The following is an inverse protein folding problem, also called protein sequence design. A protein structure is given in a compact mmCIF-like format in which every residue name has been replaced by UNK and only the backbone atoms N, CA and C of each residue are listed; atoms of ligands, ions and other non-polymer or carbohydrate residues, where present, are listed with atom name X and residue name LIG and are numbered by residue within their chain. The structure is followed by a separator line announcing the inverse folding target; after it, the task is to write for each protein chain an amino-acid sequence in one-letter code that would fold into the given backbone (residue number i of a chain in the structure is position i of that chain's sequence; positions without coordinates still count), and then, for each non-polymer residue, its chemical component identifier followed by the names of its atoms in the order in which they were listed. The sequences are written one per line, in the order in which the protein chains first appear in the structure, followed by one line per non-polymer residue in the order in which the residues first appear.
data_IF_479769606258
#
_entry.id   IF_479769606258
#
_cell.length_a   1.000
_cell.length_b   1.000
_cell.length_c   1.000
_cell.angle_alpha   90.00
_cell.angle_beta   90.00
_cell.angle_gamma   90.00
#
_symmetry.space_group_name_H-M   'P 1'
#
loop_
_entity.id
_entity.type
_entity.pdbx_description
1 polymer ?
#
# COMPACT_ATOMS: atom_id res chain seq x y z
N UNK A 1 26.83 1.49 -4.26
CA UNK A 1 25.72 2.70 -4.49
C UNK A 1 24.24 1.61 -4.66
N UNK A 2 23.46 2.17 -3.92
CA UNK A 2 21.92 1.47 -4.06
C UNK A 2 21.08 2.34 -5.31
N UNK A 3 19.91 2.02 -5.62
CA UNK A 3 19.52 2.63 -6.34
C UNK A 3 19.39 4.15 -6.03
N UNK A 4 18.73 4.62 -5.30
CA UNK A 4 18.34 5.88 -4.44
C UNK A 4 19.47 6.65 -5.08
N UNK A 5 20.68 6.24 -4.83
CA UNK A 5 22.37 6.89 -4.78
C UNK A 5 22.31 7.46 -6.35
N UNK A 6 22.06 6.15 -7.06
CA UNK A 6 22.37 6.22 -8.65
C UNK A 6 20.84 7.11 -9.64
N UNK A 7 19.61 6.95 -8.77
CA UNK A 7 18.67 7.76 -9.33
C UNK A 7 19.24 9.42 -9.04
N UNK A 8 19.47 9.43 -7.62
CA UNK A 8 19.95 11.09 -7.58
C UNK A 8 21.21 11.63 -8.55
N UNK A 9 21.99 11.07 -8.77
CA UNK A 9 23.14 11.02 -9.36
C UNK A 9 22.67 11.13 -11.08
N UNK A 10 21.78 10.38 -11.43
CA UNK A 10 21.29 10.65 -12.60
C UNK A 10 20.43 12.00 -13.11
N UNK A 11 19.37 12.25 -12.27
CA UNK A 11 18.59 13.84 -12.22
C UNK A 11 19.95 14.98 -12.03
N UNK A 12 20.88 14.60 -11.22
CA UNK A 12 22.18 15.57 -11.11
C UNK A 12 22.46 15.70 -12.65
N UNK A 13 23.12 14.58 -13.27
CA UNK A 13 23.69 14.65 -14.46
C UNK A 13 22.47 15.50 -15.77
N UNK A 14 21.45 15.23 -14.95
CA UNK A 14 20.80 15.49 -16.19
C UNK A 14 20.13 17.02 -16.35
N UNK A 15 20.43 17.91 -15.34
CA UNK A 15 20.50 19.30 -14.51
C UNK A 15 21.40 19.90 -15.60
N UNK A 16 22.80 19.35 -15.44
CA UNK A 16 23.66 19.69 -16.47
C UNK A 16 23.28 19.93 -17.77
N UNK A 17 22.73 18.79 -18.64
CA UNK A 17 22.66 18.29 -19.99
C UNK A 17 21.74 19.08 -20.04
N UNK A 18 20.63 19.45 -19.54
CA UNK A 18 19.61 20.15 -19.88
C UNK A 18 19.81 21.50 -18.98
N UNK A 19 20.59 22.37 -19.31
CA UNK A 19 20.98 23.77 -18.37
C UNK A 19 20.36 24.90 -19.21
N UNK A 20 20.59 25.16 -20.12
CA UNK A 20 19.55 25.98 -21.24
C UNK A 20 17.85 25.59 -21.27
N UNK A 21 17.32 24.73 -20.95
CA UNK A 21 15.46 24.36 -21.02
C UNK A 21 15.29 24.76 -19.48
N UNK A 22 14.40 25.81 -19.41
CA UNK A 22 14.10 26.13 -18.28
C UNK A 22 12.80 25.11 -17.63
N UNK A 23 12.09 24.03 -18.91
CA UNK A 23 11.16 23.45 -18.51
C UNK A 23 11.62 22.46 -17.91
N UNK A 24 12.66 21.82 -19.17
CA UNK A 24 13.23 20.28 -18.43
C UNK A 24 13.98 20.63 -16.67
N UNK A 25 14.55 21.76 -16.78
CA UNK A 25 15.25 21.63 -15.42
C UNK A 25 14.21 21.99 -14.10
N UNK A 26 13.27 22.85 -14.11
CA UNK A 26 11.96 22.64 -13.81
C UNK A 26 11.34 21.78 -13.36
N UNK A 27 10.82 20.55 -14.32
CA UNK A 27 10.60 19.66 -14.12
C UNK A 27 11.46 18.61 -13.25
N UNK A 28 12.70 18.68 -13.63
CA UNK A 28 13.91 17.62 -12.65
C UNK A 28 13.98 17.84 -11.18
N UNK A 29 14.15 19.01 -11.36
CA UNK A 29 14.04 19.93 -9.43
C UNK A 29 13.13 19.81 -8.81
N UNK A 30 11.70 20.08 -9.45
CA UNK A 30 10.37 18.84 -8.56
C UNK A 30 10.88 17.50 -8.41
N UNK A 31 10.99 16.72 -9.26
CA UNK A 31 11.08 15.43 -8.83
C UNK A 31 12.34 15.60 -8.16
N UNK A 32 13.67 15.81 -7.89
CA UNK A 32 14.66 16.06 -6.88
C UNK A 32 14.43 16.49 -5.52
N UNK A 33 13.23 17.44 -5.67
CA UNK A 33 12.75 18.12 -4.61
C UNK A 33 12.15 17.12 -3.58
N UNK A 34 11.58 16.65 -4.10
CA UNK A 34 10.53 15.03 -4.06
C UNK A 34 10.89 14.05 -3.06
N UNK A 35 12.60 13.42 -3.22
CA UNK A 35 13.59 12.50 -2.96
C UNK A 35 13.27 12.95 -0.98
N UNK A 36 13.80 14.11 -0.85
CA UNK A 36 13.44 14.86 0.93
C UNK A 36 12.61 15.02 1.17
N UNK A 37 11.07 14.81 0.54
CA UNK A 37 10.08 15.07 1.10
C UNK A 37 9.64 14.20 1.40
N UNK A 38 8.06 13.94 2.61
CA UNK A 38 7.51 12.08 2.82
C UNK A 38 7.23 11.79 1.75
N UNK A 39 6.75 10.25 1.65
CA UNK A 39 6.16 9.43 0.74
C UNK A 39 4.90 9.78 0.03
N UNK A 40 4.45 10.20 -0.94
CA UNK A 40 3.54 10.74 -1.53
C UNK A 40 2.55 9.33 -1.96
N UNK A 41 1.50 9.12 -1.25
CA UNK A 41 0.55 7.75 -1.29
C UNK A 41 -1.27 8.21 -1.76
N UNK A 42 -1.42 8.06 -3.03
CA UNK A 42 -2.30 8.80 -4.05
C UNK A 42 -3.33 7.50 -3.63
N UNK A 43 -4.52 7.82 -3.34
CA UNK A 43 -6.05 7.11 -3.07
C UNK A 43 -6.96 7.46 -4.20
N UNK A 44 -6.54 6.22 -4.66
CA UNK A 44 -7.68 6.27 -6.41
C UNK A 44 -8.70 5.41 -6.06
N UNK A 45 -10.03 5.61 -7.05
CA UNK A 45 -10.37 4.65 -7.17
C UNK A 45 -12.02 5.24 -7.70
N UNK A 46 -13.08 4.22 -8.36
CA UNK A 46 -14.34 5.07 -8.39
C UNK A 46 -15.07 6.01 -7.99
N UNK A 47 -16.50 6.78 -8.65
CA UNK A 47 -17.24 7.54 -7.82
C UNK A 47 -18.11 6.57 -6.94
N UNK A 48 -18.06 7.32 -5.35
CA UNK A 48 -18.70 7.24 -4.83
C UNK A 48 -17.90 5.36 -3.74
N UNK A 49 -16.94 5.11 -4.20
CA UNK A 49 -15.89 4.33 -3.67
C UNK A 49 -15.19 4.34 -2.06
N UNK A 50 -15.50 5.53 -1.40
CA UNK A 50 -15.23 5.38 -0.19
C UNK A 50 -13.66 6.45 -0.02
N UNK A 51 -13.40 7.42 -0.86
CA UNK A 51 -11.86 7.87 -0.66
C UNK A 51 -11.65 8.47 0.50
N UNK A 52 -12.48 9.31 0.39
CA UNK A 52 -12.49 10.61 1.51
C UNK A 52 -12.61 9.89 3.04
N UNK A 53 -13.21 8.97 2.81
CA UNK A 53 -13.81 7.58 3.87
C UNK A 53 -12.20 7.37 4.44
N UNK A 54 -11.74 6.27 3.40
CA UNK A 54 -10.42 6.06 4.02
C UNK A 54 -9.58 6.67 4.21
N UNK A 55 -9.32 7.79 3.61
CA UNK A 55 -8.36 9.15 3.82
C UNK A 55 -8.57 9.66 5.20
N UNK A 56 -10.03 9.89 6.10
CA UNK A 56 -10.09 9.79 7.11
C UNK A 56 -9.66 8.87 8.21
N UNK A 57 -10.30 7.62 7.72
CA UNK A 57 -9.61 6.32 8.31
C UNK A 57 -7.69 6.14 8.58
N UNK A 58 -7.34 6.50 7.77
CA UNK A 58 -5.57 6.46 7.73
C UNK A 58 -5.18 7.85 8.94
N UNK A 59 -6.02 8.69 8.08
CA UNK A 59 -5.21 10.05 8.74
C UNK A 59 -5.87 9.95 10.48
N UNK A 60 -6.64 9.42 10.72
CA UNK A 60 -7.76 9.34 11.88
C UNK A 60 -8.09 10.57 12.31
N UNK A 61 -8.50 11.56 11.55
CA UNK A 61 -9.34 12.51 12.01
C UNK A 61 -9.64 12.89 10.97
N UNK A 62 -11.38 13.42 10.34
CA UNK A 62 -12.58 14.09 9.52
C UNK A 62 -11.45 15.12 8.99
N UNK A 63 -10.47 15.22 7.97
CA UNK A 63 -9.70 15.78 7.15
C UNK A 63 -10.44 15.89 5.98
N UNK A 64 -10.75 15.22 4.89
CA UNK A 64 -11.00 15.11 3.64
C UNK A 64 -12.49 15.07 3.68
N UNK A 65 -13.21 15.81 3.05
CA UNK A 65 -14.68 16.20 2.46
C UNK A 65 -14.84 15.67 1.50
N UNK A 66 -16.27 14.70 1.03
CA UNK A 66 -16.60 13.90 -0.20
C UNK A 66 -16.52 15.26 -0.85
N UNK A 67 -16.39 14.67 -2.41
CA UNK A 67 -16.50 15.46 -3.82
C UNK A 67 -15.98 16.29 -4.02
N UNK A 68 -14.66 16.84 -3.72
CA UNK A 68 -13.60 17.60 -4.02
C UNK A 68 -13.23 17.69 -5.61
N UNK A 69 -13.29 18.82 -6.37
CA UNK A 69 -13.35 18.44 -7.92
C UNK A 69 -11.54 18.28 -8.14
N UNK A 70 -10.48 18.47 -7.20
CA UNK A 70 -9.28 18.38 -7.13
C UNK A 70 -8.29 17.41 -6.35
N UNK A 71 -6.87 17.28 -6.47
CA UNK A 71 -6.41 16.37 -5.80
C UNK A 71 -6.47 17.17 -4.56
N UNK A 72 -6.27 16.99 -3.62
CA UNK A 72 -6.16 17.11 -2.12
C UNK A 72 -4.79 16.87 -0.79
N UNK A 73 -4.11 17.19 -0.78
CA UNK A 73 -2.75 16.67 0.21
C UNK A 73 -3.32 16.61 1.95
N UNK A 74 -2.90 15.67 2.63
CA UNK A 74 -3.00 15.33 3.84
C UNK A 74 -1.83 15.02 4.42
N UNK A 75 -1.35 15.66 5.53
CA UNK A 75 0.38 15.42 6.28
C UNK A 75 -0.67 14.12 6.90
N UNK A 76 -0.23 12.87 7.33
CA UNK A 76 -0.60 12.21 8.16
C UNK A 76 0.43 12.15 9.01
N UNK A 77 0.50 12.21 10.06
CA UNK A 77 1.69 12.10 11.17
C UNK A 77 2.26 11.28 11.63
N UNK A 78 3.53 10.85 11.95
CA UNK A 78 3.70 9.67 12.25
C UNK A 78 3.19 8.85 13.00
N UNK A 79 2.88 7.97 13.51
CA UNK A 79 2.41 7.11 14.35
C UNK A 79 3.34 5.99 15.02
N UNK A 80 4.04 6.34 16.00
CA UNK A 80 4.96 5.41 16.46
C UNK A 80 6.07 4.77 15.63
N UNK A 81 7.28 5.03 15.31
CA UNK A 81 8.23 4.17 14.57
C UNK A 81 7.73 4.03 13.18
N UNK A 82 6.78 4.56 12.52
CA UNK A 82 6.31 4.95 11.16
C UNK A 82 7.23 6.28 10.68
N UNK A 83 7.90 6.75 9.49
CA UNK A 83 8.07 7.60 8.73
C UNK A 83 6.60 8.36 8.24
N UNK A 84 7.22 9.76 7.77
CA UNK A 84 5.58 10.50 7.54
C UNK A 84 5.23 10.32 6.24
N UNK A 85 4.05 10.33 6.20
CA UNK A 85 3.75 10.00 4.79
C UNK A 85 2.18 11.19 4.60
N UNK A 86 2.77 11.39 3.20
CA UNK A 86 1.44 12.82 2.58
C UNK A 86 0.27 11.88 1.47
N UNK A 87 -0.81 12.03 2.09
CA UNK A 87 -2.16 11.24 1.71
C UNK A 87 -2.43 12.10 0.73
N UNK A 88 -2.85 11.61 -0.33
CA UNK A 88 -3.82 12.46 -2.31
C UNK A 88 -4.58 11.50 -1.86
N UNK A 89 -6.01 12.83 -1.49
CA UNK A 89 -7.37 12.03 -1.99
C UNK A 89 -7.61 12.42 -3.41
N UNK A 90 -7.64 11.61 -4.08
CA UNK A 90 -7.77 12.10 -5.90
C UNK A 90 -9.15 12.29 -6.05
N UNK A 91 -9.34 13.13 -7.51
CA UNK A 91 -10.58 13.04 -7.88
C UNK A 91 -10.65 10.99 -7.84
N UNK A 92 -12.41 11.31 -8.50
CA UNK A 92 -12.95 9.89 -8.92
C UNK A 92 -12.23 9.54 -10.39
N UNK A 93 -11.56 8.33 -10.55
CA UNK A 93 -11.17 7.52 -11.58
C UNK A 93 -12.02 6.49 -12.55
N UNK A 94 -12.70 6.70 -13.53
CA UNK A 94 -13.93 5.87 -14.39
C UNK A 94 -13.47 5.95 -15.26
N UNK A 95 -14.51 5.10 -16.45
CA UNK A 95 -13.82 4.69 -17.59
C UNK A 95 -13.61 5.78 -18.76
N UNK A 96 -14.45 6.71 -18.51
CA UNK A 96 -14.82 7.99 -19.30
C UNK A 96 -13.29 9.31 -18.82
N UNK A 97 -12.54 8.83 -17.82
CA UNK A 97 -11.35 9.82 -17.24
C UNK A 97 -10.83 10.41 -18.60
N UNK A 98 -10.22 11.48 -19.01
CA UNK A 98 -9.15 12.19 -19.39
C UNK A 98 -7.85 11.54 -19.63
N UNK A 99 -7.48 11.18 -20.19
CA UNK A 99 -5.51 10.31 -20.19
C UNK A 99 -5.20 11.43 -18.98
N UNK A 100 -4.93 12.48 -19.57
CA UNK A 100 -4.19 13.68 -18.66
C UNK A 100 -4.09 13.69 -17.33
N UNK A 101 -5.92 13.18 -16.71
CA UNK A 101 -5.64 13.05 -14.90
C UNK A 101 -5.44 12.16 -14.23
N UNK A 102 -5.28 11.05 -15.23
CA UNK A 102 -4.10 9.48 -14.59
C UNK A 102 -2.89 9.89 -14.54
N UNK A 103 -2.28 10.94 -15.43
CA UNK A 103 -0.86 11.13 -15.83
C UNK A 103 -0.42 11.97 -14.77
N UNK A 104 -1.38 13.09 -14.08
CA UNK A 104 -1.37 13.83 -13.40
C UNK A 104 -1.29 13.21 -11.87
N UNK A 105 -2.26 11.96 -11.51
CA UNK A 105 -1.99 11.27 -10.47
C UNK A 105 -0.28 10.04 -10.62
N UNK A 106 -0.07 10.04 -11.75
CA UNK A 106 1.35 9.25 -11.68
C UNK A 106 2.43 10.35 -11.20
N UNK A 107 2.65 11.56 -12.14
CA UNK A 107 3.34 12.50 -11.93
C UNK A 107 3.84 12.76 -10.33
N UNK A 108 2.39 13.05 -9.62
CA UNK A 108 2.18 13.68 -8.19
C UNK A 108 2.77 12.19 -7.15
N UNK A 109 2.07 11.31 -7.28
CA UNK A 109 2.40 10.19 -6.01
C UNK A 109 3.86 8.85 -6.34
N UNK A 110 3.86 8.57 -5.17
CA UNK A 110 4.71 7.68 -5.42
C UNK A 110 4.28 6.41 -5.16
N UNK A 111 3.39 6.00 -4.84
CA UNK A 111 2.50 4.82 -4.86
C UNK A 111 1.44 5.17 -4.21
N UNK A 112 0.26 4.33 -5.13
CA UNK A 112 -1.14 4.09 -4.74
C UNK A 112 -1.65 3.19 -4.32
N UNK A 113 -2.98 3.58 -2.96
CA UNK A 113 -4.13 2.82 -2.92
C UNK A 113 -4.97 2.82 -4.01
N UNK A 114 -5.77 1.38 -4.17
CA UNK A 114 -6.90 1.14 -5.62
C UNK A 114 -7.70 0.98 -4.94
N UNK A 115 -8.74 1.40 -4.35
CA UNK A 115 -9.87 1.46 -4.16
C UNK A 115 -11.31 0.88 -5.25
N UNK A 116 -11.50 0.09 -4.41
CA UNK A 116 -12.65 -0.90 -5.53
C UNK A 116 -13.80 -1.40 -4.08
N UNK A 117 -15.61 -1.51 -4.89
CA UNK A 117 -16.08 -1.42 -4.05
C UNK A 117 -16.31 -3.28 -4.12
N UNK A 118 -16.41 -3.77 -5.40
CA UNK A 118 -16.50 -5.15 -5.57
C UNK A 118 -15.67 -5.66 -6.76
N UNK A 119 -14.99 -6.80 -6.55
CA UNK A 119 -13.54 -7.33 -7.32
C UNK A 119 -13.72 -7.58 -8.90
N UNK A 120 -14.84 -8.29 -9.00
CA UNK A 120 -15.54 -8.57 -10.17
C UNK A 120 -15.86 -7.54 -11.35
N UNK A 121 -16.32 -6.22 -11.13
CA UNK A 121 -16.57 -5.63 -11.66
C UNK A 121 -15.75 -3.81 -11.18
N UNK A 122 -14.35 -4.68 -11.23
CA UNK A 122 -13.46 -3.84 -10.87
C UNK A 122 -12.65 -3.23 -12.08
N UNK A 123 -12.81 -1.81 -12.71
CA UNK A 123 -12.04 -1.01 -13.88
C UNK A 123 -10.73 -0.79 -13.41
N UNK A 124 -10.00 -2.17 -13.99
CA UNK A 124 -8.29 -1.99 -13.56
C UNK A 124 -7.80 -0.94 -14.57
N UNK A 125 -8.59 -0.42 -15.34
CA UNK A 125 -7.98 0.43 -16.60
C UNK A 125 -6.98 1.89 -16.07
N UNK A 126 -7.53 2.02 -14.44
CA UNK A 126 -6.46 3.45 -13.95
C UNK A 126 -4.91 2.49 -13.60
N UNK A 127 -5.06 0.96 -13.09
CA UNK A 127 -4.13 0.39 -12.69
C UNK A 127 -3.15 -0.38 -14.21
N UNK A 128 -3.48 -0.41 -15.11
CA UNK A 128 -3.20 -0.65 -16.69
C UNK A 128 -2.54 0.32 -16.54
N UNK A 129 -2.99 1.58 -17.04
CA UNK A 129 -2.33 3.08 -17.36
C UNK A 129 -1.39 3.01 -16.40
N UNK A 130 -1.32 2.88 -14.97
CA UNK A 130 0.26 3.34 -13.85
C UNK A 130 1.18 2.83 -14.34
N UNK A 131 0.82 0.94 -15.01
CA UNK A 131 1.67 0.14 -15.62
C UNK A 131 1.97 0.15 -16.90
N UNK A 132 1.74 1.69 -17.68
CA UNK A 132 2.35 1.98 -19.22
C UNK A 132 3.20 2.17 -19.41
N UNK A 133 4.28 3.04 -18.29
CA UNK A 133 5.39 3.32 -18.42
C UNK A 133 6.33 2.67 -18.39
N UNK A 134 7.23 2.27 -19.73
CA UNK A 134 8.69 1.33 -19.00
C UNK A 134 9.19 1.08 -18.11
N UNK A 135 9.36 2.06 -17.56
CA UNK A 135 10.13 2.17 -16.17
C UNK A 135 8.98 1.45 -14.89
N UNK A 136 7.78 1.71 -15.06
CA UNK A 136 6.72 1.02 -14.53
C UNK A 136 6.48 -0.33 -14.42
N UNK A 137 6.55 -0.73 -15.37
CA UNK A 137 6.36 -2.39 -15.98
C UNK A 137 7.77 -3.00 -15.47
N UNK A 138 8.88 -2.47 -15.36
CA UNK A 138 9.93 -3.17 -14.80
C UNK A 138 9.66 -3.57 -13.07
N UNK A 139 8.90 -2.37 -12.36
CA UNK A 139 8.81 -1.99 -11.36
C UNK A 139 7.39 -1.71 -11.03
N UNK A 140 6.75 -3.15 -11.08
CA UNK A 140 5.17 -2.76 -10.33
C UNK A 140 4.99 -3.19 -9.33
N UNK A 141 5.63 -2.00 -8.21
CA UNK A 141 5.85 -2.46 -6.67
C UNK A 141 5.13 -0.92 -5.68
N UNK A 142 4.57 0.02 -6.39
CA UNK A 142 3.66 1.02 -6.23
C UNK A 142 2.54 0.92 -5.90
N UNK A 143 1.60 -0.22 -5.77
CA UNK A 143 0.36 -0.17 -5.94
C UNK A 143 -0.56 -1.46 -4.99
N UNK A 144 -1.02 -1.18 -4.57
CA UNK A 144 -1.90 -1.75 -3.62
C UNK A 144 -3.27 -1.55 -3.88
N UNK A 145 -4.31 -3.11 -3.73
CA UNK A 145 -5.71 -3.09 -3.93
C UNK A 145 -6.30 -3.23 -2.59
N UNK A 146 -7.20 -2.20 -2.58
CA UNK A 146 -7.99 -2.24 -1.05
C UNK A 146 -9.95 -2.56 -1.84
N UNK A 147 -10.57 -3.34 -1.44
CA UNK A 147 -11.72 -3.70 -1.23
C UNK A 147 -12.28 -2.57 -0.11
N UNK A 148 -12.75 -1.77 -0.89
CA UNK A 148 -12.66 -0.73 0.20
C UNK A 148 -14.46 -0.65 1.29
N UNK A 149 -15.73 -1.84 0.64
CA UNK A 149 -16.80 -1.73 1.08
C UNK A 149 -16.53 -2.88 1.55
N UNK A 150 -16.03 -3.71 2.31
CA UNK A 150 -16.03 -4.70 3.06
C UNK A 150 -17.10 -5.47 3.50
N UNK A 151 -17.67 -4.46 3.81
CA UNK A 151 -18.99 -4.49 4.85
C UNK A 151 -20.58 -5.01 4.12
N UNK A 152 -19.96 -4.29 2.74
CA UNK A 152 -21.05 -4.52 1.64
C UNK A 152 -21.37 -6.37 1.20
N UNK A 153 -20.42 -6.96 1.29
CA UNK A 153 -20.22 -8.33 1.11
C UNK A 153 -21.07 -9.02 1.98
N UNK A 154 -22.14 -10.19 1.50
CA UNK A 154 -22.48 -10.86 2.22
C UNK A 154 -23.52 -10.07 3.16
N UNK A 155 -24.01 -8.99 2.48
CA UNK A 155 -25.07 -8.11 3.30
C UNK A 155 -25.30 -7.28 4.41
N UNK A 156 -23.72 -7.17 4.60
CA UNK A 156 -23.73 -6.40 5.71
C UNK A 156 -24.07 -6.55 7.12
N UNK A 157 -23.75 -8.17 6.88
CA UNK A 157 -23.40 -9.28 8.74
C UNK A 157 -22.19 -8.96 9.80
N UNK A 158 -22.49 -9.26 10.41
CA UNK A 158 -21.13 -9.02 11.56
C UNK A 158 -19.79 -9.77 10.72
N UNK A 159 -20.02 -10.91 9.93
CA UNK A 159 -18.98 -11.83 9.78
C UNK A 159 -18.84 -11.15 7.96
N UNK A 160 -19.31 -10.09 7.41
CA UNK A 160 -18.48 -9.65 6.28
C UNK A 160 -17.85 -9.54 5.70
N UNK A 161 -16.42 -9.20 6.57
CA UNK A 161 -15.39 -8.84 6.70
C UNK A 161 -14.38 -9.95 6.67
N UNK A 162 -15.17 -11.40 7.50
CA UNK A 162 -14.41 -12.40 7.38
C UNK A 162 -14.57 -13.11 5.60
N UNK A 163 -15.76 -12.91 5.35
CA UNK A 163 -16.27 -13.61 3.82
C UNK A 163 -15.29 -12.33 2.73
N UNK A 164 -15.33 -10.80 3.08
CA UNK A 164 -14.34 -10.33 2.52
C UNK A 164 -12.79 -10.60 2.31
N UNK A 165 -12.52 -10.75 3.17
CA UNK A 165 -10.96 -10.72 3.63
C UNK A 165 -10.86 -12.40 2.74
N UNK A 166 -12.04 -13.87 2.40
CA UNK A 166 -11.56 -14.40 1.77
C UNK A 166 -11.69 -14.12 -0.04
N UNK A 167 -12.27 -13.13 -0.36
CA UNK A 167 -12.39 -12.75 -1.49
C UNK A 167 -10.90 -12.04 -1.52
N UNK A 168 -10.42 -11.23 -1.07
CA UNK A 168 -9.30 -10.61 -1.37
C UNK A 168 -7.93 -11.44 -0.94
N UNK A 169 -8.66 -12.76 -0.61
CA UNK A 169 -7.09 -14.08 -0.33
C UNK A 169 -6.95 -14.32 -1.88
N UNK A 170 -8.44 -14.34 -2.46
CA UNK A 170 -8.01 -15.39 -3.80
C UNK A 170 -7.74 -14.69 -4.83
N UNK A 171 -8.35 -12.90 -4.97
CA UNK A 171 -7.70 -12.10 -5.73
C UNK A 171 -6.42 -11.71 -5.74
N UNK A 172 -5.47 -11.90 -4.81
CA UNK A 172 -4.39 -11.18 -4.49
C UNK A 172 -3.33 -12.80 -5.30
N UNK A 173 -4.27 -13.64 -5.53
CA UNK A 173 -3.50 -14.92 -5.55
C UNK A 173 -3.27 -15.63 -7.37
N UNK A 174 -4.96 -15.00 -7.66
CA UNK A 174 -5.39 -15.34 -8.96
C UNK A 174 -5.64 -13.97 -9.97
N UNK A 175 -5.60 -13.90 -11.16
CA UNK A 175 -6.39 -13.00 -11.71
C UNK A 175 -5.16 -11.21 -11.98
N UNK A 176 -5.53 -10.84 -12.89
CA UNK A 176 -4.87 -9.48 -13.48
C UNK A 176 -4.47 -8.52 -11.77
N UNK A 177 -5.14 -8.44 -11.01
CA UNK A 177 -4.57 -8.07 -9.48
C UNK A 177 -3.37 -8.54 -9.27
N UNK A 178 -3.50 -9.30 -9.18
CA UNK A 178 -1.81 -10.23 -8.41
C UNK A 178 -0.51 -9.51 -9.83
N UNK A 179 -0.77 -9.24 -10.85
CA UNK A 179 -0.12 -8.57 -11.55
C UNK A 179 0.46 -7.50 -11.46
N UNK A 180 -0.88 -6.81 -11.08
CA UNK A 180 -0.98 -4.82 -11.03
C UNK A 180 -0.50 -4.75 -9.93
N UNK A 181 -0.68 -4.93 -8.60
CA UNK A 181 -1.10 -5.16 -7.49
C UNK A 181 -0.01 -6.01 -6.39
N UNK A 182 0.75 -5.18 -5.31
CA UNK A 182 1.51 -5.71 -4.06
C UNK A 182 0.74 -6.82 -3.76
N UNK A 183 -0.78 -6.56 -2.84
CA UNK A 183 -1.61 -6.87 -2.35
C UNK A 183 -2.90 -6.29 -2.29
N UNK A 184 -3.77 -7.11 -2.13
CA UNK A 184 -5.23 -7.22 -2.14
C UNK A 184 -6.17 -7.08 -0.74
N UNK A 185 -6.08 -6.14 0.09
CA UNK A 185 -6.90 -5.76 1.83
C UNK A 185 -8.31 -5.44 1.63
N UNK A 186 -8.79 -5.97 2.56
CA UNK A 186 -10.38 -5.98 2.50
C UNK A 186 -10.25 -4.78 3.68
N UNK A 187 -11.23 -3.84 3.38
CA UNK A 187 -11.51 -2.55 4.64
C UNK A 187 -13.05 -1.86 4.46
N UNK A 188 -13.67 -2.16 5.57
CA UNK A 188 -14.82 -1.34 5.90
C UNK A 188 -14.38 -0.01 6.29
N UNK A 189 -14.36 0.96 5.28
CA UNK A 189 -14.06 2.45 5.78
C UNK A 189 -14.71 3.18 6.53
N UNK A 190 -16.05 2.75 6.79
CA UNK A 190 -16.91 3.58 7.81
C UNK A 190 -16.71 3.25 8.98
N UNK A 191 -17.06 1.69 9.24
CA UNK A 191 -16.65 1.03 10.57
C UNK A 191 -14.82 1.72 11.19
N UNK A 192 -13.74 1.92 10.21
CA UNK A 192 -12.36 2.18 10.36
C UNK A 192 -13.05 3.56 10.95
N UNK A 193 -13.25 4.78 10.15
CA UNK A 193 -13.08 6.02 10.09
C UNK A 193 -14.03 6.15 11.71
N UNK A 194 -15.01 5.91 11.73
CA UNK A 194 -16.00 5.48 13.34
C UNK A 194 -15.60 5.30 14.21
N UNK A 195 -14.95 4.44 13.77
CA UNK A 195 -14.13 3.58 15.12
C UNK A 195 -12.94 4.49 15.76
N UNK A 196 -11.78 5.52 14.75
CA UNK A 196 -11.15 6.07 15.32
C UNK A 196 -11.29 7.45 15.58
N UNK A 197 -12.90 7.97 15.20
CA UNK A 197 -13.01 9.23 15.62
C UNK A 197 -14.28 9.28 16.24
N UNK A 198 -14.68 8.20 17.39
CA UNK A 198 -15.48 7.91 18.06
C UNK A 198 -16.02 8.65 19.10
N UNK A 199 -16.98 9.64 19.10
CA UNK A 199 -17.30 11.10 20.59
C UNK A 199 -18.01 10.33 21.46
N UNK A 200 -17.97 10.70 22.64
CA UNK A 200 -18.83 10.06 23.81
C UNK A 200 -20.42 10.20 23.43
N UNK A 201 -20.96 11.24 23.18
CA UNK A 201 -22.42 11.26 22.53
C UNK A 201 -22.55 9.47 22.13
N UNK A 202 -21.66 9.53 20.60
CA UNK A 202 -21.68 8.72 20.02
C UNK A 202 -21.78 6.92 20.30
N UNK A 203 -20.90 6.99 21.50
CA UNK A 203 -20.58 6.17 22.48
C UNK A 203 -21.83 5.22 22.68
N UNK A 204 -22.47 6.67 23.74
CA UNK A 204 -23.24 6.62 24.80
C UNK A 204 -24.70 6.22 23.36
N UNK A 205 -24.92 6.37 22.53
CA UNK A 205 -26.05 6.43 21.73
C UNK A 205 -25.98 4.37 21.24
N UNK A 206 -24.76 4.48 21.14
CA UNK A 206 -23.91 2.38 20.84
C UNK A 206 -24.71 2.11 22.08
N UNK A 207 -24.06 2.59 23.08
CA UNK A 207 -24.07 1.37 24.12
C UNK A 207 -25.79 1.22 24.98
N UNK A 208 -27.00 2.54 24.65
CA UNK A 208 -28.38 2.71 24.85
C UNK A 208 -28.77 1.30 23.42
N UNK A 209 -28.46 1.44 22.74
CA UNK A 209 -28.45 0.59 21.53
C UNK A 209 -28.37 -0.61 21.84
N UNK A 210 -27.40 -1.10 22.16
CA UNK A 210 -26.44 -2.20 23.01
C UNK A 210 -27.79 -2.90 24.51
N UNK A 211 -27.92 -2.04 25.16
CA UNK A 211 -28.64 -2.25 26.61
C UNK A 211 -30.24 -2.45 25.87
N UNK A 212 -30.70 -1.86 24.61
CA UNK A 212 -32.13 -2.50 24.68
C UNK A 212 -32.59 -4.35 24.31
N UNK A 213 -33.31 -4.48 24.52
CA UNK A 213 -33.89 -5.78 24.24
C UNK A 213 -33.74 -6.27 22.99
N UNK A 214 -34.02 -7.57 22.67
CA UNK A 214 -32.84 -8.21 21.24
C UNK A 214 -34.17 -7.57 20.18
N UNK A 215 -35.91 -8.23 20.99
CA UNK A 215 -36.79 -8.27 20.27
C UNK A 215 -36.96 -6.42 19.73
N UNK A 216 -36.67 -5.76 20.38
CA UNK A 216 -36.92 -4.22 19.85
C UNK A 216 -35.96 -3.97 19.13
N UNK A 217 -34.68 -4.45 19.58
CA UNK A 217 -33.63 -3.70 18.60
C UNK A 217 -33.17 -4.52 17.00
N UNK A 218 -33.62 -5.60 16.68
CA UNK A 218 -33.68 -6.65 15.67
C UNK A 218 -34.48 -6.01 14.44
N UNK A 219 -35.54 -5.52 14.65
CA UNK A 219 -36.34 -5.01 13.43
C UNK A 219 -35.89 -3.83 13.35
N UNK A 220 -34.77 -2.53 13.89
CA UNK A 220 -34.17 -1.49 13.48
C UNK A 220 -33.19 -1.90 12.49
N UNK A 221 -32.50 -3.06 12.85
CA UNK A 221 -31.24 -3.36 12.14
C UNK A 221 -31.58 -4.49 11.29
N UNK A 222 -32.84 -4.12 11.09
CA UNK A 222 -33.05 -5.52 9.49
C UNK A 222 -32.29 -4.62 8.19
N UNK A 223 -32.83 -2.79 8.01
CA UNK A 223 -32.05 -2.27 6.76
C UNK A 223 -31.65 -0.59 7.08
N UNK A 224 -30.86 -0.42 6.40
CA UNK A 224 -30.77 1.08 6.43
C UNK A 224 -31.49 1.98 6.98
N UNK A 225 -32.82 2.41 6.10
CA UNK A 225 -33.69 2.88 5.99
C UNK A 225 -34.62 2.42 7.45
N UNK A 226 -35.34 1.44 7.97
CA UNK A 226 -35.47 1.30 9.39
C UNK A 226 -35.08 2.07 10.05
N UNK A 227 -33.40 1.70 10.08
CA UNK A 227 -32.58 2.22 10.79
C UNK A 227 -32.64 3.66 11.02
N UNK A 228 -32.41 4.56 9.93
CA UNK A 228 -32.08 5.73 9.81
C UNK A 228 -33.93 6.50 9.94
N UNK A 229 -34.71 6.18 10.35
CA UNK A 229 -36.02 6.65 10.74
C UNK A 229 -36.06 7.50 12.04
N UNK A 230 -34.91 7.90 12.65
CA UNK A 230 -35.04 8.82 13.27
C UNK A 230 -33.43 9.68 13.62
N UNK A 231 -32.91 10.82 13.67
CA UNK A 231 -32.71 12.22 13.06
C UNK A 231 -31.14 11.65 13.47
N UNK A 232 -31.01 11.26 15.13
CA UNK A 232 -29.90 10.25 15.66
C UNK A 232 -29.14 9.29 15.13
N UNK A 233 -30.02 8.38 14.70
CA UNK A 233 -29.61 7.27 14.21
C UNK A 233 -29.40 7.32 13.11
N UNK A 234 -29.83 8.48 12.12
CA UNK A 234 -29.45 8.46 10.71
C UNK A 234 -27.68 9.30 10.79
N UNK A 235 -27.75 10.07 11.59
CA UNK A 235 -26.04 10.31 11.58
C UNK A 235 -25.14 9.20 12.22
N UNK A 236 -25.96 8.49 13.08
CA UNK A 236 -24.79 7.45 12.85
C UNK A 236 -24.97 6.36 12.14
N UNK A 237 -25.97 5.90 11.27
CA UNK A 237 -26.04 5.78 10.38
C UNK A 237 -24.98 5.82 8.96
N UNK A 238 -25.05 7.18 9.06
CA UNK A 238 -23.76 7.88 7.74
C UNK A 238 -22.26 7.95 8.60
N UNK A 239 -22.48 7.13 9.74
CA UNK A 239 -20.53 7.50 10.42
C UNK A 239 -20.13 6.61 10.04
N UNK A 240 -21.27 5.02 10.67
CA UNK A 240 -20.33 3.49 11.00
C UNK A 240 -20.81 2.85 9.98
N UNK A 241 -21.64 2.83 9.23
CA UNK A 241 -22.64 2.17 8.46
C UNK A 241 -23.35 1.51 8.96
N UNK A 242 -24.39 0.32 8.62
CA UNK A 242 -25.18 -0.64 9.51
C UNK A 242 -24.57 -1.47 9.81
N UNK A 243 -22.89 -2.28 9.22
CA UNK A 243 -22.33 -2.99 9.58
C UNK A 243 -21.72 -2.56 10.88
N UNK A 244 -21.01 -1.47 10.87
CA UNK A 244 -20.15 -0.93 12.01
C UNK A 244 -20.92 -0.75 13.34
N UNK A 245 -22.73 -0.24 12.71
CA UNK A 245 -23.64 -0.41 13.96
C UNK A 245 -23.76 -1.54 14.43
N UNK A 246 -23.89 -2.60 14.09
CA UNK A 246 -23.95 -4.64 14.18
C UNK A 246 -22.87 -4.46 15.12
N UNK A 247 -21.72 -4.35 14.60
CA UNK A 247 -20.58 -4.67 14.93
C UNK A 247 -20.69 -4.44 16.62
N UNK A 248 -20.48 -2.59 16.61
CA UNK A 248 -20.43 -1.84 17.82
C UNK A 248 -21.60 -2.65 19.30
N UNK A 249 -22.57 -2.67 18.38
CA UNK A 249 -23.53 -3.55 19.34
C UNK A 249 -23.16 -4.94 20.05
N UNK A 250 -22.56 -5.63 19.05
CA UNK A 250 -22.33 -7.06 19.49
C UNK A 250 -20.93 -6.92 20.90
N UNK A 251 -20.18 -5.61 20.10
CA UNK A 251 -18.99 -5.78 20.77
C UNK A 251 -19.18 -5.15 22.12
N UNK A 252 -19.85 -4.36 22.24
CA UNK A 252 -20.77 -3.46 23.67
C UNK A 252 -21.14 -5.13 24.34
N UNK A 253 -22.06 -5.50 24.02
CA UNK A 253 -22.44 -6.60 24.95
C UNK A 253 -21.67 -8.03 25.13
N UNK A 254 -20.31 -7.50 24.69
CA UNK A 254 -19.07 -8.68 24.84
C UNK A 254 -17.95 -8.19 25.63
N UNK A 255 -18.44 -6.46 25.92
CA UNK A 255 -18.08 -6.35 27.37
C UNK A 255 -16.92 -5.00 26.53
N UNK A 256 -17.51 -4.33 25.38
CA UNK A 256 -16.44 -3.16 25.05
C UNK A 256 -17.33 -2.26 25.67
N UNK A 257 -17.56 -1.84 26.73
CA UNK A 257 -18.15 -1.05 27.82
C UNK A 257 -18.09 0.15 27.92
N UNK A 258 -16.63 0.64 26.96
CA UNK A 258 -15.99 2.15 27.13
C UNK A 258 -15.79 2.32 25.82
N UNK A 259 -15.52 3.81 25.75
CA UNK A 259 -15.47 4.16 24.44
C UNK A 259 -13.73 3.94 23.64
N UNK A 260 -13.14 3.99 24.90
CA UNK A 260 -11.83 3.82 24.62
C UNK A 260 -11.81 2.22 23.80
N UNK A 261 -12.66 1.26 24.51
CA UNK A 261 -12.65 -0.49 24.22
C UNK A 261 -13.14 -0.32 23.08
N UNK A 262 -14.21 -0.37 22.44
CA UNK A 262 -14.81 -0.01 21.69
C UNK A 262 -14.07 0.77 20.31
N UNK A 263 -13.82 1.45 20.06
CA UNK A 263 -12.91 2.57 19.41
C UNK A 263 -11.80 1.52 19.09
N UNK A 264 -10.87 1.07 19.97
CA UNK A 264 -10.04 -0.17 19.41
C UNK A 264 -10.38 -1.58 18.69
N UNK A 265 -11.75 -2.13 19.20
CA UNK A 265 -12.11 -3.01 18.73
C UNK A 265 -12.85 -2.76 17.66
N UNK A 266 -13.52 -2.01 17.30
CA UNK A 266 -14.04 -1.57 15.73
C UNK A 266 -12.77 -1.14 14.81
N UNK A 267 -11.88 -0.83 15.55
CA UNK A 267 -10.26 -0.15 14.33
C UNK A 267 -9.81 -2.15 14.06
N UNK A 268 -9.81 -2.34 14.92
CA UNK A 268 -9.05 -4.16 14.50
C UNK A 268 -9.72 -4.82 13.69
N UNK A 269 -11.19 -4.62 13.67
CA UNK A 269 -12.50 -5.57 13.18
C UNK A 269 -12.33 -5.04 11.25
N UNK A 270 -12.45 -4.05 11.36
CA UNK A 270 -12.55 -3.34 9.92
C UNK A 270 -11.45 -3.29 8.79
N UNK A 271 -10.58 -3.84 9.44
CA UNK A 271 -10.09 -4.26 8.30
C UNK A 271 -8.39 -2.93 8.48
N UNK A 272 -8.92 -2.23 8.58
CA UNK A 272 -7.65 -0.68 9.06
C UNK A 272 -6.60 -1.29 9.77
N UNK A 273 -5.88 -2.14 10.27
CA UNK A 273 -4.61 -2.43 10.82
C UNK A 273 -4.00 -2.80 9.67
N UNK A 274 -4.76 -4.40 9.36
CA UNK A 274 -4.14 -5.21 8.12
C UNK A 274 -3.59 -4.15 6.35
N UNK A 275 -4.42 -2.97 6.18
CA UNK A 275 -4.34 -1.82 5.48
C UNK A 275 -2.77 -1.45 5.91
N UNK A 276 -2.91 -0.63 6.89
CA UNK A 276 -1.89 0.16 7.72
C UNK A 276 -0.36 -0.52 8.07
N UNK A 277 -0.68 -1.99 8.34
CA UNK A 277 0.41 -3.00 7.99
C UNK A 277 1.09 -3.14 6.32
N UNK A 278 0.37 -3.26 5.73
CA UNK A 278 0.36 -3.71 4.23
C UNK A 278 1.14 -1.49 3.72
N UNK A 279 1.07 -0.92 4.00
CA UNK A 279 0.92 0.71 3.42
C UNK A 279 2.47 0.52 4.46
N UNK A 280 2.97 0.23 5.77
CA UNK A 280 4.12 0.53 6.23
C UNK A 280 4.94 -0.57 5.39
N UNK A 281 4.82 -1.57 5.30
CA UNK A 281 5.58 -2.99 5.10
C UNK A 281 5.65 -2.68 3.12
N UNK A 282 5.60 -2.08 2.27
CA UNK A 282 5.30 -2.20 0.97
C UNK A 282 5.61 -0.59 0.51
N UNK A 283 5.33 0.50 1.24
CA UNK A 283 5.63 2.01 0.99
C UNK A 283 6.51 2.91 2.06
N UNK A 284 6.21 3.06 3.23
CA UNK A 284 6.79 3.53 4.33
C UNK A 284 8.09 3.02 4.24
N UNK A 285 8.39 1.98 4.51
CA UNK A 285 9.64 1.84 4.52
C UNK A 285 10.31 1.43 3.34
N UNK A 286 9.62 1.39 2.59
CA UNK A 286 10.40 1.34 0.75
C UNK A 286 10.65 3.13 0.17
N UNK A 287 10.25 3.32 1.16
CA UNK A 287 9.91 5.04 0.87
C UNK A 287 11.34 5.51 -0.59
N UNK A 288 12.48 5.43 -0.19
CA UNK A 288 13.97 5.45 -1.13
C UNK A 288 13.42 4.99 -2.44
N UNK A 289 13.54 3.69 -2.31
CA UNK A 289 13.19 3.08 -3.16
C UNK A 289 12.11 3.08 -4.82
N UNK A 290 10.64 3.49 -3.71
CA UNK A 290 10.06 4.49 -4.69
C UNK A 290 9.75 5.74 -5.10
N UNK A 291 10.89 6.59 -4.25
CA UNK A 291 11.02 7.89 -4.60
C UNK A 291 12.11 7.71 -5.77
N UNK A 292 13.06 6.82 -5.74
CA UNK A 292 14.04 6.35 -7.29
C UNK A 292 13.19 6.04 -8.20
N UNK A 293 12.08 5.48 -8.05
CA UNK A 293 11.27 5.04 -8.84
C UNK A 293 10.89 6.51 -9.51
N UNK A 294 9.95 6.41 -9.09
CA UNK A 294 9.50 8.09 -9.10
C UNK A 294 10.31 9.06 -10.03
N UNK A 295 11.54 8.83 -9.59
CA UNK A 295 12.65 10.03 -9.98
C UNK A 295 12.68 9.56 -11.57
N UNK A 296 13.46 8.16 -11.76
CA UNK A 296 13.61 7.66 -13.08
C UNK A 296 12.46 7.68 -13.91
N UNK A 297 11.29 7.58 -13.18
CA UNK A 297 9.78 7.55 -13.91
C UNK A 297 10.46 9.20 -14.87
N UNK A 298 9.93 10.32 -13.69
CA UNK A 298 10.88 11.94 -14.65
C UNK A 298 11.56 11.72 -15.14
N UNK A 299 12.30 11.21 -15.02
CA UNK A 299 13.74 11.53 -15.68
C UNK A 299 13.74 11.28 -17.26
N UNK A 300 12.88 9.53 -17.27
CA UNK A 300 12.39 8.96 -18.58
C UNK A 300 11.86 9.94 -19.62
N UNK A 301 10.74 10.91 -18.80
CA UNK A 301 9.91 11.31 -19.82
C UNK A 301 10.67 12.81 -20.21
N UNK A 302 11.38 12.77 -19.56
CA UNK A 302 12.56 14.29 -20.09
C UNK A 302 13.29 14.04 -21.46
N UNK A 303 13.84 12.63 -20.89
CA UNK A 303 14.89 11.94 -22.54
C UNK A 303 13.62 12.07 -23.20
N UNK A 304 12.73 11.45 -23.12
CA UNK A 304 11.74 11.51 -24.50
C UNK A 304 11.41 12.77 -25.01
N UNK A 305 10.76 13.11 -24.13
CA UNK A 305 9.91 14.93 -24.69
C UNK A 305 11.03 15.45 -24.99
N UNK A 306 12.12 15.90 -25.04
CA UNK A 306 13.59 17.10 -25.58
C UNK A 306 14.74 16.32 -25.90
N UNK A 307 14.54 15.12 -26.95
CA UNK A 307 15.53 14.40 -27.48
C UNK A 307 16.89 15.05 -27.75
N UNK A 308 18.06 14.88 -27.33
CA UNK A 308 19.38 15.30 -27.25
C UNK A 308 20.51 14.61 -27.46
N UNK A 309 21.11 15.01 -28.49
CA UNK A 309 22.31 14.22 -28.52
C UNK A 309 23.54 14.26 -27.00
N UNK A 310 23.55 15.54 -26.58
CA UNK A 310 24.66 14.76 -25.05
C UNK A 310 23.56 14.12 -24.75
N UNK A 311 22.31 13.95 -24.15
CA UNK A 311 21.53 13.27 -23.37
C UNK A 311 21.66 11.57 -23.61
N UNK A 312 22.71 11.25 -24.35
CA UNK A 312 22.74 9.49 -25.08
C UNK A 312 23.26 8.98 -23.93
N UNK A 313 24.16 9.42 -23.43
CA UNK A 313 24.59 8.88 -22.25
C UNK A 313 23.92 8.66 -20.96
N UNK A 314 22.59 10.01 -20.83
CA UNK A 314 21.97 9.38 -19.86
C UNK A 314 20.71 8.35 -20.16
N UNK A 315 20.81 7.81 -21.19
CA UNK A 315 19.63 7.55 -21.64
C UNK A 315 19.86 5.49 -21.59
N UNK A 316 21.69 5.73 -21.77
CA UNK A 316 22.39 3.59 -21.60
C UNK A 316 22.35 3.94 -20.05
N UNK A 317 22.83 4.24 -19.21
CA UNK A 317 22.91 4.67 -17.60
C UNK A 317 21.71 4.35 -17.06
N UNK A 318 20.29 4.90 -17.44
CA UNK A 318 18.84 4.78 -16.83
C UNK A 318 18.40 3.51 -17.26
N UNK A 319 18.94 3.26 -18.58
CA UNK A 319 18.49 1.55 -18.72
C UNK A 319 19.36 0.58 -17.68
N UNK A 320 20.73 0.59 -17.96
CA UNK A 320 21.70 0.22 -17.03
C UNK A 320 21.16 -0.01 -15.36
N UNK A 321 20.75 1.22 -14.76
CA UNK A 321 20.34 1.63 -13.81
C UNK A 321 19.12 0.59 -13.81
N UNK A 322 18.29 0.69 -14.57
CA UNK A 322 17.33 -0.50 -14.59
C UNK A 322 16.58 -1.78 -14.77
N UNK A 323 18.04 -2.17 -15.24
CA UNK A 323 18.42 -3.54 -15.60
C UNK A 323 19.12 -4.30 -14.36
N UNK A 324 19.90 -3.23 -13.66
CA UNK A 324 20.61 -3.46 -12.51
C UNK A 324 19.51 -2.87 -11.19
N UNK A 325 18.44 -2.94 -11.18
CA UNK A 325 17.54 -2.79 -10.45
C UNK A 325 17.02 -4.21 -9.26
N UNK A 326 18.16 -4.40 -8.58
CA UNK A 326 17.99 -5.73 -7.54
C UNK A 326 16.41 -5.02 -6.59
N UNK A 327 16.76 -3.94 -5.81
CA UNK A 327 15.75 -3.29 -5.05
C UNK A 327 14.33 -4.10 -5.67
N UNK A 328 13.60 -3.80 -6.98
CA UNK A 328 12.55 -3.56 -7.53
C UNK A 328 12.49 -5.38 -7.12
N UNK A 329 12.97 -6.54 -7.56
CA UNK A 329 13.12 -7.54 -7.44
C UNK A 329 12.73 -7.99 -5.63
N UNK A 330 13.23 -7.45 -4.88
CA UNK A 330 13.35 -7.68 -3.62
C UNK A 330 11.93 -7.07 -2.79
N UNK A 331 11.02 -5.85 -3.60
CA UNK A 331 10.06 -5.44 -3.07
C UNK A 331 9.13 -6.44 -3.79
N UNK A 332 8.94 -6.83 -4.66
CA UNK A 332 8.28 -8.52 -5.69
C UNK A 332 8.18 -9.56 -4.77
N UNK A 333 9.33 -9.70 -4.67
CA UNK A 333 9.20 -10.75 -3.95
C UNK A 333 9.22 -11.13 -2.53
N UNK A 334 9.19 -9.96 -1.85
CA UNK A 334 8.70 -9.58 -0.46
C UNK A 334 7.06 -9.74 -0.74
N UNK A 335 6.42 -8.74 -1.58
CA UNK A 335 5.11 -9.03 -2.06
C UNK A 335 4.46 -10.74 -1.96
N UNK A 336 5.33 -11.25 -3.42
CA UNK A 336 4.57 -12.64 -3.33
C UNK A 336 4.90 -13.34 -2.40
N UNK A 337 5.91 -13.50 -1.31
CA UNK A 337 5.83 -14.33 -0.46
C UNK A 337 4.95 -14.28 0.70
N UNK A 338 4.78 -12.54 1.13
CA UNK A 338 4.01 -12.66 2.28
C UNK A 338 2.20 -12.57 2.40
N UNK A 339 2.39 -12.73 0.67
CA UNK A 339 1.02 -12.98 0.19
C UNK A 339 0.47 -14.34 -0.28
N UNK A 340 1.54 -14.71 -0.22
CA UNK A 340 1.18 -16.46 -0.31
C UNK A 340 0.91 -16.89 -2.19
N UNK A 341 1.13 -16.12 -3.30
CA UNK A 341 1.94 -16.35 -4.33
C UNK A 341 2.74 -17.36 -5.07
N UNK A 342 3.67 -17.12 -3.71
CA UNK A 342 4.81 -18.53 -3.84
C UNK A 342 4.53 -19.29 -2.63
N UNK A 343 4.86 -20.29 -2.69
CA UNK A 343 4.63 -21.53 -1.84
C UNK A 343 6.08 -21.94 -1.12
N UNK A 344 6.91 -21.29 -0.24
CA UNK A 344 7.94 -21.63 0.47
C UNK A 344 7.69 -22.62 1.66
N UNK A 345 8.50 -23.29 2.37
CA UNK A 345 8.71 -24.15 3.58
C UNK A 345 8.48 -23.22 4.27
N UNK A 346 7.73 -22.70 5.50
CA UNK A 346 7.53 -22.07 6.16
C UNK A 346 8.83 -21.87 6.99
N UNK A 347 10.08 -22.13 7.25
CA UNK A 347 11.01 -21.71 7.95
C UNK A 347 11.75 -21.03 6.87
N UNK A 348 11.26 -21.00 5.42
CA UNK A 348 12.98 -20.64 4.17
C UNK A 348 11.39 -19.40 4.03
N UNK A 349 10.09 -19.34 4.27
CA UNK A 349 9.17 -18.21 3.82
C UNK A 349 9.32 -17.16 4.85
N UNK A 350 9.45 -17.33 6.11
CA UNK A 350 10.09 -16.65 7.29
C UNK A 350 11.60 -15.49 6.76
N UNK A 351 12.44 -16.63 6.50
CA UNK A 351 13.99 -16.26 6.26
C UNK A 351 13.58 -15.34 4.82
N UNK A 352 12.97 -15.56 3.89
CA UNK A 352 12.72 -15.00 3.01
C UNK A 352 12.38 -13.27 3.19
N UNK A 353 10.97 -13.16 4.04
CA UNK A 353 10.68 -12.21 4.10
C UNK A 353 12.05 -11.59 4.99
N UNK A 354 12.45 -11.97 5.67
CA UNK A 354 13.35 -11.29 6.58
C UNK A 354 14.81 -10.93 5.89
N UNK A 355 15.59 -11.41 4.77
CA UNK A 355 16.09 -11.57 3.90
C UNK A 355 15.98 -10.48 3.00
N UNK A 356 14.85 -10.24 2.54
CA UNK A 356 14.00 -8.87 1.45
C UNK A 356 13.76 -8.14 2.38
N UNK A 357 14.12 -7.99 3.77
CA UNK A 357 14.12 -6.72 4.50
C UNK A 357 12.74 -6.36 5.07
N UNK A 358 11.52 -7.16 5.02
CA UNK A 358 10.49 -6.93 5.83
C UNK A 358 9.78 -6.94 7.26
N UNK A 359 11.36 -7.19 8.25
CA UNK A 359 11.47 -6.40 9.26
C UNK A 359 12.14 -5.64 9.55
N UNK A 360 13.05 -4.48 8.26
CA UNK A 360 14.02 -3.87 8.53
C UNK A 360 15.36 -3.82 7.33
N UNK A 361 15.75 -3.02 6.37
CA UNK A 361 16.79 -3.16 5.71
C UNK A 361 18.39 -2.92 6.60
N UNK A 362 18.53 -3.23 7.89
CA UNK A 362 19.90 -3.13 8.20
C UNK A 362 20.70 -4.83 7.87
N UNK A 363 21.84 -4.83 7.70
CA UNK A 363 22.20 -6.30 7.36
C UNK A 363 21.72 -7.27 8.97
N UNK A 364 22.04 -6.74 10.12
CA UNK A 364 21.35 -7.82 11.18
C UNK A 364 20.46 -7.74 11.38
N UNK A 365 19.31 -7.32 10.53
CA UNK A 365 17.64 -7.10 10.85
C UNK A 365 17.40 -8.09 9.79
N UNK A 366 18.07 -8.06 8.53
CA UNK A 366 17.98 -9.05 7.53
C UNK A 366 18.33 -10.38 7.55
N UNK A 367 19.79 -10.80 8.42
CA UNK A 367 20.24 -11.41 8.91
C UNK A 367 19.51 -12.70 10.10
N UNK A 368 18.81 -12.04 10.97
CA UNK A 368 18.64 -12.38 12.60
C UNK A 368 19.14 -12.27 12.86
N UNK A 369 20.14 -11.68 12.86
CA UNK A 369 21.46 -11.67 14.15
C UNK A 369 21.12 -11.50 15.29
N UNK A 370 21.63 -12.37 15.93
CA UNK A 370 22.27 -12.32 17.21
C UNK A 370 23.24 -11.74 17.74
N UNK A 371 22.80 -10.98 19.41
CA UNK A 371 23.95 -9.95 19.95
C UNK A 371 25.41 -11.26 19.68
N UNK A 372 25.22 -12.18 20.25
CA UNK A 372 26.70 -13.31 20.05
C UNK A 372 26.64 -13.96 18.76
N UNK A 373 26.27 -13.84 18.07
CA UNK A 373 26.14 -14.65 16.79
C UNK A 373 27.17 -14.77 15.76
N UNK A 374 27.51 -15.26 15.03
CA UNK A 374 28.73 -15.44 13.80
C UNK A 374 28.59 -13.88 13.29
N UNK A 375 30.09 -13.51 12.66
CA UNK A 375 30.01 -12.51 12.13
C UNK A 375 28.79 -12.11 10.23
N UNK A 376 28.29 -11.31 10.53
CA UNK A 376 27.38 -10.93 9.66
C UNK A 376 27.61 -11.79 8.57
N UNK A 377 28.86 -11.31 7.80
CA UNK A 377 29.40 -11.75 6.44
C UNK A 377 29.03 -13.93 6.26
N UNK A 378 29.51 -14.26 7.56
CA UNK A 378 29.77 -15.82 7.70
C UNK A 378 27.97 -16.13 7.19
N UNK A 379 27.34 -15.62 8.19
CA UNK A 379 25.50 -15.48 8.05
C UNK A 379 25.05 -15.54 6.80
N UNK A 380 25.65 -14.24 5.91
CA UNK A 380 24.91 -14.46 4.55
C UNK A 380 25.98 -14.98 3.82
N UNK A 381 26.79 -15.49 3.95
CA UNK A 381 27.56 -16.91 3.59
C UNK A 381 26.69 -18.31 3.20
N UNK A 382 26.58 -18.20 5.00
CA UNK A 382 25.60 -19.57 4.93
C UNK A 382 24.51 -19.13 4.35
N UNK A 383 23.37 -18.46 4.57
CA UNK A 383 21.86 -18.26 4.09
C UNK A 383 22.32 -18.23 2.35
N UNK A 384 23.63 -17.73 1.65
CA UNK A 384 23.46 -17.78 0.48
C UNK A 384 23.70 -19.39 -0.01
N UNK A 385 24.53 -20.21 0.69
CA UNK A 385 24.19 -21.47 0.03
C UNK A 385 23.03 -22.58 0.14
N UNK A 386 22.38 -22.11 1.33
CA UNK A 386 21.13 -22.60 1.01
C UNK A 386 20.56 -22.27 0.20
N UNK A 387 19.90 -21.07 -0.07
CA UNK A 387 19.40 -20.13 -1.20
C UNK A 387 20.02 -20.74 -2.42
N UNK A 388 20.96 -20.55 -2.44
CA UNK A 388 21.48 -21.51 -4.27
C UNK A 388 21.00 -22.75 -4.38
N UNK A 389 21.09 -23.66 -3.69
CA UNK A 389 20.87 -25.61 -3.43
C UNK A 389 19.36 -24.98 -3.75
N UNK A 390 18.07 -24.11 -3.27
CA UNK A 390 16.98 -24.30 -3.56
C UNK A 390 17.04 -23.71 -5.10
N UNK A 391 17.41 -22.82 -5.53
CA UNK A 391 17.66 -22.47 -6.65
C UNK A 391 17.82 -23.30 -8.01
N UNK A 392 18.16 -23.83 -7.18
CA UNK A 392 18.42 -25.40 -8.63
C UNK A 392 17.86 -26.19 -8.30
N UNK A 393 17.18 -26.51 -7.00
CA UNK A 393 16.42 -27.94 -6.77
C UNK A 393 15.33 -27.81 -7.60
N UNK A 394 15.07 -29.03 -8.91
CA UNK A 394 14.14 -29.26 -9.59
C UNK A 394 12.80 -29.92 -8.97
N UNK A 395 12.43 -30.27 -7.95
CA UNK A 395 11.56 -30.16 -7.20
C UNK A 395 10.79 -29.21 -6.90
N UNK A 396 11.18 -27.98 -7.00
CA UNK A 396 10.35 -26.56 -6.84
C UNK A 396 10.01 -25.93 -7.98
N UNK A 397 8.67 -25.51 -8.39
CA UNK A 397 8.43 -24.77 -9.49
C UNK A 397 9.08 -23.68 -9.51
N UNK A 398 9.32 -22.91 -11.28
CA UNK A 398 9.91 -21.63 -11.62
C UNK A 398 9.41 -20.64 -10.76
N UNK A 399 8.34 -20.38 -10.31
CA UNK A 399 8.24 -19.18 -8.95
C UNK A 399 8.88 -19.63 -8.05
N UNK A 400 8.83 -20.64 -7.14
CA UNK A 400 9.50 -20.68 -6.36
C UNK A 400 11.49 -20.80 -6.34
N UNK A 401 11.76 -21.15 -7.42
CA UNK A 401 12.60 -21.01 -7.78
C UNK A 401 13.71 -19.73 -8.23
N UNK A 402 12.69 -18.85 -8.71
CA UNK A 402 12.85 -17.42 -8.91
C UNK A 402 12.83 -16.79 -7.79
N UNK A 403 12.34 -16.92 -7.00
CA UNK A 403 11.90 -16.11 -5.60
C UNK A 403 13.35 -16.91 -4.59
N UNK A 404 14.30 -17.85 -4.92
CA UNK A 404 15.03 -18.06 -4.26
C UNK A 404 16.49 -17.91 -5.14
N UNK A 405 16.63 -17.22 -6.29
CA UNK A 405 17.52 -16.73 -6.75
C UNK A 405 17.69 -15.22 -6.59
N UNK A 406 16.44 -14.70 -6.46
CA UNK A 406 16.61 -13.21 -5.80
C UNK A 406 16.74 -13.62 -4.45
N UNK A 407 16.40 -14.27 -2.97
CA UNK A 407 16.92 -13.98 -2.34
C UNK A 407 18.78 -14.49 -2.28
N UNK A 408 18.96 -15.03 -3.03
CA UNK A 408 20.65 -15.57 -3.14
C UNK A 408 21.36 -14.38 -3.52
N UNK A 409 20.25 -13.92 -4.39
CA UNK A 409 21.31 -12.45 -5.00
C UNK A 409 21.29 -11.25 -3.54
N UNK A 410 20.06 -10.82 -2.86
CA UNK A 410 20.36 -10.04 -2.06
C UNK A 410 21.46 -11.15 -0.69
N UNK A 411 21.75 -11.98 -0.45
CA UNK A 411 22.58 -12.64 0.13
C UNK A 411 24.01 -12.47 -0.09
N UNK A 412 24.33 -12.27 -1.77
CA UNK A 412 25.53 -11.75 -2.52
C UNK A 412 25.79 -10.96 -2.08
N UNK A 413 24.69 -9.65 -2.43
CA UNK A 413 24.93 -8.03 -1.68
C UNK A 413 24.96 -7.79 -0.46
N UNK A 414 24.78 -7.89 0.39
CA UNK A 414 25.36 -8.18 2.20
C UNK A 414 26.73 -8.56 2.18
N UNK A 415 27.02 -9.77 1.51
CA UNK A 415 28.68 -10.17 1.48
C UNK A 415 29.39 -8.78 0.70
N UNK A 416 29.39 -8.76 0.15
CA UNK A 416 29.87 -7.42 -1.09
C UNK A 416 29.93 -6.14 -0.84
N UNK A 417 28.99 -5.77 0.50
CA UNK A 417 28.54 -4.69 1.18
C UNK A 417 30.02 -4.57 1.99
N UNK A 418 30.75 -3.38 2.06
CA UNK A 418 31.33 -2.94 3.32
C UNK A 418 30.82 -3.02 4.12
N UNK A 419 31.11 -3.14 5.60
CA UNK A 419 30.65 -3.39 6.78
C UNK A 419 30.81 -1.32 7.17
N UNK A 420 29.40 -1.05 7.43
CA UNK A 420 29.59 0.44 8.20
C UNK A 420 30.56 0.60 8.66
#
# INVERSE_FOLDING_TARGET
MNLPDRAWTLLNQALDVYADSPRAINWLRRHLARFTDPLRLAVVGGPATGKSTLVNAIAGECVATEGGQGMAWYQVPPARSQSPLTLIDTPAVGPDMEPGAVESICMEADAVLYLMGHPHNADLAFLRAVQDHPVARVAAVNSVAVLSRADELGGGRVDALISARQVARKYRKEGELSVLCQDVIAVAGLAASGGRTLSDDEFELLAGLAAAPKEELEPLLLSADRFAADPERERLLGRFGLFGIRLAVTLIRRGADTRAALSTQLAQRSGLGDLRDAISLYFTDRAPVLKARSALIGLDVVLRMEPRPSAAPLVGELERTLAGAHEFHELRLLATVSTGRVRLPEELREEAIRLAGGYGLQPQERLGAQVQGPPLRQAAAAALRVWRAYSENPVFGAAERHAARTVARSCEALITEPAP
#
